data_IF_735934393080
#
_entry.id   IF_735934393080
#
_cell.length_a   1.000
_cell.length_b   1.000
_cell.length_c   1.000
_cell.angle_alpha   90.00
_cell.angle_beta   90.00
_cell.angle_gamma   90.00
#
_symmetry.space_group_name_H-M   'P 1'
#
loop_
_entity.id
_entity.type
_entity.pdbx_description
1 polymer ?
#
# COMPACT_ATOMS: atom_id res chain seq x y z
N UNK A 1 6.05 28.97 34.99
CA UNK A 1 5.53 29.97 34.34
C UNK A 1 4.02 29.93 34.38
N UNK A 2 3.18 30.59 34.02
CA UNK A 2 2.24 30.72 33.96
C UNK A 2 1.41 31.99 32.60
N UNK A 3 0.37 31.73 31.82
CA UNK A 3 -0.11 32.33 31.27
C UNK A 3 -1.47 33.21 31.60
N UNK A 4 -2.29 34.11 31.33
CA UNK A 4 -3.14 35.00 31.87
C UNK A 4 -4.10 34.98 30.96
N UNK A 5 -5.29 34.41 31.05
CA UNK A 5 -6.04 34.89 29.73
C UNK A 5 -7.27 36.46 29.87
N UNK A 6 -7.16 36.50 28.68
CA UNK A 6 -7.42 38.18 28.82
C UNK A 6 -8.83 38.52 29.10
N UNK A 7 -10.23 37.53 28.99
CA UNK A 7 -11.45 38.44 29.76
C UNK A 7 -11.76 37.50 31.15
N UNK A 8 -11.20 36.11 31.45
CA UNK A 8 -11.36 35.14 32.28
C UNK A 8 -11.13 35.58 33.66
N UNK A 9 -9.54 36.74 33.29
CA UNK A 9 -8.96 36.39 34.41
C UNK A 9 -8.26 34.86 35.14
N UNK A 10 -8.63 33.75 34.60
CA UNK A 10 -7.84 32.80 34.83
C UNK A 10 -6.68 32.52 34.55
N UNK A 11 -5.52 31.82 35.10
CA UNK A 11 -4.34 31.80 34.79
C UNK A 11 -3.99 29.66 34.47
N UNK A 12 -3.68 29.39 33.31
CA UNK A 12 -3.33 28.89 32.50
C UNK A 12 -1.78 28.54 32.39
N UNK A 13 -1.18 26.83 33.04
CA UNK A 13 -0.26 26.85 32.67
C UNK A 13 0.66 27.58 31.44
N UNK A 14 1.59 27.86 31.17
CA UNK A 14 2.13 28.37 29.96
C UNK A 14 2.32 27.39 28.66
N UNK A 15 1.90 26.34 28.96
CA UNK A 15 2.36 24.84 28.02
C UNK A 15 0.51 25.04 27.28
N UNK A 16 -0.05 25.14 27.87
CA UNK A 16 -1.63 25.93 27.20
C UNK A 16 -1.96 26.64 26.44
N UNK A 17 -0.70 27.43 26.40
CA UNK A 17 -0.94 28.71 25.27
C UNK A 17 -0.46 28.18 24.11
N UNK A 18 -1.59 28.13 22.90
CA UNK A 18 -1.31 28.04 21.31
C UNK A 18 -0.64 26.76 21.32
N UNK A 19 -1.84 25.91 22.82
CA UNK A 19 -1.39 24.27 22.27
C UNK A 19 -2.54 23.91 21.47
N UNK A 20 -3.57 25.01 20.80
CA UNK A 20 -4.83 24.26 20.05
C UNK A 20 -5.83 23.88 20.53
N UNK A 21 -6.02 24.24 21.76
CA UNK A 21 -7.61 23.59 22.81
C UNK A 21 -7.83 25.14 23.35
N UNK A 22 -8.78 25.50 23.21
CA UNK A 22 -9.59 26.92 23.86
C UNK A 22 -9.46 26.40 25.59
N UNK A 23 -8.09 26.45 26.57
CA UNK A 23 -8.05 26.68 27.67
C UNK A 23 -8.61 27.30 28.41
N UNK A 24 -8.74 28.91 28.01
CA UNK A 24 -9.10 29.62 28.48
C UNK A 24 -10.53 30.22 28.59
N UNK A 25 -11.43 29.45 27.51
CA UNK A 25 -12.77 29.03 27.54
C UNK A 25 -13.30 30.62 27.01
N UNK A 26 -12.50 31.21 26.16
CA UNK A 26 -12.65 32.74 25.62
C UNK A 26 -11.52 32.42 24.66
N UNK A 27 -11.07 31.60 24.33
CA UNK A 27 -9.85 31.25 23.45
C UNK A 27 -8.62 32.52 23.34
N UNK A 28 -8.18 33.03 24.79
CA UNK A 28 -7.48 34.28 24.16
C UNK A 28 -5.89 33.79 24.65
N UNK A 29 -5.68 32.39 24.97
CA UNK A 29 -4.72 31.81 25.21
C UNK A 29 -3.93 31.30 23.41
N UNK A 30 -5.03 31.10 23.03
CA UNK A 30 -4.83 30.45 21.44
C UNK A 30 -4.66 31.68 20.42
N UNK A 31 -4.76 33.35 20.69
CA UNK A 31 -4.60 34.53 20.14
C UNK A 31 -3.34 34.96 20.04
N UNK A 32 -2.90 35.63 19.17
CA UNK A 32 -1.96 36.22 18.71
C UNK A 32 -0.30 35.65 19.49
N UNK A 33 -0.45 34.43 18.85
CA UNK A 33 0.58 33.40 18.60
C UNK A 33 1.85 33.67 17.84
N UNK A 34 2.50 34.71 18.14
CA UNK A 34 3.57 35.01 17.69
C UNK A 34 4.62 33.12 17.49
N UNK A 35 4.87 33.46 15.74
CA UNK A 35 5.41 32.30 15.44
C UNK A 35 6.60 32.16 16.30
N UNK A 36 6.47 31.59 17.33
CA UNK A 36 7.75 31.29 18.08
C UNK A 36 7.76 29.90 17.14
N UNK A 37 8.52 29.75 16.49
CA UNK A 37 8.66 28.46 15.37
C UNK A 37 8.23 27.52 16.57
N UNK A 38 7.46 26.28 15.87
CA UNK A 38 7.29 25.32 16.81
C UNK A 38 8.81 24.50 17.59
N UNK A 39 8.62 23.78 18.33
CA UNK A 39 10.68 22.67 18.86
C UNK A 39 10.86 22.17 17.97
N UNK A 40 12.50 21.96 17.50
CA UNK A 40 12.96 21.30 16.56
C UNK A 40 12.64 19.68 16.51
N UNK A 41 11.39 19.52 17.24
CA UNK A 41 10.53 18.19 16.80
C UNK A 41 9.23 17.78 16.53
N UNK A 42 8.86 19.36 16.20
CA UNK A 42 7.42 19.50 15.33
C UNK A 42 7.56 20.50 14.34
N UNK A 43 6.37 20.05 13.60
CA UNK A 43 5.89 20.83 12.05
C UNK A 43 5.49 22.03 12.64
N UNK A 44 5.25 22.62 11.32
CA UNK A 44 4.28 23.85 11.58
C UNK A 44 3.85 23.54 10.57
N UNK A 45 2.53 23.42 10.74
CA UNK A 45 1.13 23.35 9.84
C UNK A 45 1.10 24.88 9.38
N UNK A 46 0.30 25.29 8.16
CA UNK A 46 0.22 26.66 7.54
C UNK A 46 -0.73 27.04 8.41
N UNK A 47 -2.20 26.02 9.02
CA UNK A 47 -3.13 27.29 9.91
C UNK A 47 -1.47 27.05 11.31
N UNK A 48 -0.83 27.22 11.41
CA UNK A 48 -0.09 27.67 12.34
C UNK A 48 0.03 26.47 13.86
N UNK A 49 -0.66 25.61 13.61
CA UNK A 49 -0.72 24.43 14.60
C UNK A 49 0.74 23.88 14.19
N UNK A 50 1.23 23.09 15.62
CA UNK A 50 2.31 22.28 16.14
C UNK A 50 1.79 20.79 15.99
N UNK A 51 2.36 20.04 14.95
CA UNK A 51 2.16 18.63 15.06
C UNK A 51 3.82 18.14 15.18
N UNK A 52 3.57 16.50 16.13
CA UNK A 52 5.03 16.40 16.11
C UNK A 52 5.86 15.81 14.83
N UNK A 53 6.91 16.20 14.58
CA UNK A 53 7.25 16.07 13.11
C UNK A 53 7.23 14.24 12.42
N UNK A 54 7.27 13.22 13.51
CA UNK A 54 6.54 12.35 12.85
C UNK A 54 5.68 12.12 12.36
N UNK A 55 4.39 13.19 12.64
CA UNK A 55 3.18 12.99 11.51
C UNK A 55 3.10 14.31 10.52
N UNK A 56 4.52 14.36 9.91
CA UNK A 56 4.66 14.89 8.88
C UNK A 56 4.23 14.16 8.14
N UNK A 57 3.84 14.20 6.82
CA UNK A 57 3.48 12.75 5.67
C UNK A 57 3.50 11.23 6.36
N UNK A 58 2.62 11.20 7.24
CA UNK A 58 2.06 10.02 7.94
C UNK A 58 0.74 9.62 7.06
N UNK A 59 0.07 10.20 6.05
CA UNK A 59 -1.01 9.75 5.51
C UNK A 59 -1.97 10.13 6.66
N UNK A 60 -2.08 10.93 7.29
CA UNK A 60 -2.81 11.84 8.49
C UNK A 60 -3.39 12.93 8.63
N UNK A 61 -4.55 13.46 8.66
CA UNK A 61 -4.68 15.05 8.60
C UNK A 61 -4.37 15.73 10.02
N UNK A 62 -3.11 15.28 10.89
CA UNK A 62 -2.66 15.97 11.86
C UNK A 62 -3.09 17.30 12.02
N UNK A 63 -2.98 18.24 11.06
CA UNK A 63 -3.05 20.03 10.93
C UNK A 63 -4.41 20.27 11.06
N UNK A 64 -4.79 19.01 10.51
CA UNK A 64 -6.64 19.70 10.30
C UNK A 64 -6.60 20.73 9.22
N UNK A 65 -5.93 21.34 8.61
CA UNK A 65 -5.69 21.80 7.03
C UNK A 65 -5.12 21.33 5.78
N UNK A 66 -4.47 19.62 6.02
CA UNK A 66 -3.88 19.09 5.08
C UNK A 66 -2.66 19.41 4.80
N UNK A 67 -1.99 20.54 5.92
CA UNK A 67 -0.57 21.07 5.50
C UNK A 67 0.42 20.32 5.71
N UNK A 68 0.20 19.19 6.95
CA UNK A 68 1.44 18.10 7.13
C UNK A 68 1.36 17.44 5.85
N UNK A 69 0.52 17.22 5.14
CA UNK A 69 0.73 16.07 4.30
C UNK A 69 0.99 16.64 2.30
N UNK A 70 0.73 17.83 2.09
CA UNK A 70 0.81 18.66 1.15
C UNK A 70 2.25 18.61 0.49
N UNK A 71 3.51 18.74 1.18
CA UNK A 71 4.85 18.87 0.67
C UNK A 71 5.53 17.84 1.06
N UNK A 72 5.02 16.18 0.95
CA UNK A 72 5.71 15.36 1.63
C UNK A 72 6.61 15.42 -0.13
N UNK A 73 7.97 15.13 -0.09
CA UNK A 73 8.80 14.47 -0.61
C UNK A 73 8.86 12.52 -0.68
N UNK A 74 8.75 12.26 -1.53
CA UNK A 74 8.23 10.86 -1.70
C UNK A 74 9.84 10.23 -2.02
N UNK A 75 10.14 9.26 -0.91
CA UNK A 75 11.82 9.01 -1.30
C UNK A 75 11.74 8.16 -3.04
N UNK A 76 12.77 7.61 -3.33
CA UNK A 76 12.52 6.59 -4.56
C UNK A 76 11.80 5.39 -4.39
N UNK A 77 11.83 5.50 -3.79
CA UNK A 77 10.98 4.09 -3.24
C UNK A 77 9.43 4.31 -3.37
N UNK A 78 9.10 4.87 -3.38
CA UNK A 78 7.46 5.29 -3.23
C UNK A 78 6.87 6.16 -4.14
N UNK A 79 5.96 5.99 -4.46
CA UNK A 79 4.52 6.64 -5.61
C UNK A 79 4.17 7.37 -4.49
N UNK A 80 3.83 8.77 -5.53
CA UNK A 80 3.12 10.02 -4.94
C UNK A 80 2.03 10.12 -5.44
N UNK A 81 0.79 9.55 -4.99
CA UNK A 81 -0.85 10.04 -5.16
C UNK A 81 -1.11 11.60 -5.51
N UNK A 82 -1.55 11.73 -6.85
CA UNK A 82 -1.85 12.78 -7.74
C UNK A 82 -2.66 14.20 -6.95
N UNK A 83 -3.84 13.71 -6.00
CA UNK A 83 -4.51 14.70 -5.19
C UNK A 83 -3.88 14.97 -4.03
N UNK A 84 -3.98 13.83 -3.19
CA UNK A 84 -3.19 14.14 -1.82
C UNK A 84 -2.04 14.22 -1.85
N UNK A 85 -1.12 13.74 -2.65
CA UNK A 85 0.45 13.98 -2.63
C UNK A 85 1.01 13.21 -1.28
N UNK A 86 0.39 12.08 -0.89
CA UNK A 86 0.13 11.02 -0.02
C UNK A 86 1.49 10.18 -0.83
N UNK A 87 2.64 9.58 0.03
CA UNK A 87 3.30 8.73 -0.44
C UNK A 87 3.16 7.27 -0.20
N UNK A 88 2.75 6.33 -1.50
CA UNK A 88 2.67 5.07 -1.22
C UNK A 88 3.64 4.12 -1.30
N UNK A 89 4.28 3.29 -1.11
CA UNK A 89 5.02 2.28 -1.38
C UNK A 89 5.23 2.00 -2.77
N UNK A 90 5.71 1.60 -3.74
CA UNK A 90 6.29 1.67 -5.19
C UNK A 90 5.33 0.62 -5.22
N UNK A 91 5.52 -0.56 -4.82
CA UNK A 91 5.36 -1.74 -4.78
C UNK A 91 3.28 -1.56 -5.09
N UNK A 92 3.12 -1.08 -3.75
CA UNK A 92 1.21 -0.57 -4.13
C UNK A 92 0.54 0.17 -5.81
N UNK A 93 1.78 0.80 -6.28
CA UNK A 93 1.38 1.21 -7.72
C UNK A 93 1.12 0.32 -8.49
N UNK A 94 -0.36 0.35 -8.93
CA UNK A 94 -0.77 -1.12 -10.31
C UNK A 94 -1.17 -2.38 -8.99
N UNK A 95 -1.26 -2.62 -8.21
CA UNK A 95 -1.02 -3.71 -7.47
C UNK A 95 -3.04 -4.15 -7.62
N UNK A 96 -3.91 -3.25 -7.98
CA UNK A 96 -5.44 -3.77 -7.83
C UNK A 96 -5.94 -3.11 -7.00
N UNK A 97 -5.44 -2.53 -6.10
CA UNK A 97 -6.04 -1.93 -4.87
C UNK A 97 -5.96 -0.29 -4.97
N UNK A 98 -7.07 0.46 -4.40
CA UNK A 98 -7.17 1.98 -4.07
C UNK A 98 -6.57 2.68 -3.31
N UNK A 99 -4.95 2.14 -2.83
CA UNK A 99 -3.94 2.79 -1.82
C UNK A 99 -3.74 4.28 -2.33
N UNK A 100 -4.45 4.74 -2.90
CA UNK A 100 -4.24 6.51 -2.66
C UNK A 100 -5.62 7.33 -2.37
N UNK A 101 -6.76 6.29 -2.49
CA UNK A 101 -7.64 6.68 -2.08
C UNK A 101 -8.65 7.67 -3.06
N UNK A 102 -7.77 8.46 -4.13
CA UNK A 102 -8.12 8.92 -5.38
C UNK A 102 -8.25 8.25 -6.66
N UNK A 103 -7.57 6.48 -6.06
CA UNK A 103 -7.20 6.07 -7.56
C UNK A 103 -6.34 6.21 -8.74
N UNK A 104 -5.12 7.10 -7.93
CA UNK A 104 -3.88 7.46 -8.73
C UNK A 104 -3.15 6.69 -8.92
N UNK A 105 -2.83 5.62 -8.06
CA UNK A 105 -2.16 4.73 -8.31
C UNK A 105 -2.51 3.39 -9.01
N UNK A 106 -3.41 3.34 -9.56
CA UNK A 106 -4.26 2.15 -10.47
C UNK A 106 -4.47 2.59 -11.88
N UNK A 107 -3.99 3.46 -12.45
CA UNK A 107 -4.29 4.23 -13.94
C UNK A 107 -2.82 4.13 -15.11
N UNK A 108 -2.53 4.19 -16.21
CA UNK A 108 -1.23 3.90 -16.81
C UNK A 108 -0.18 2.88 -16.56
N UNK A 109 -0.40 1.58 -16.21
CA UNK A 109 0.20 0.60 -15.91
C UNK A 109 1.03 -0.03 -17.33
N UNK A 110 1.08 0.58 -17.48
CA UNK A 110 2.03 0.00 -18.84
C UNK A 110 2.98 -0.94 -18.84
N UNK A 111 4.09 -1.16 -17.21
CA UNK A 111 5.31 -1.65 -17.11
C UNK A 111 5.12 -1.77 -15.42
N UNK A 112 5.30 -2.65 -15.17
CA UNK A 112 5.85 -2.85 -13.79
C UNK A 112 7.41 -2.63 -13.29
N UNK A 113 7.62 -2.84 -12.12
CA UNK A 113 8.77 -2.80 -11.61
C UNK A 113 10.00 -3.82 -12.59
N UNK A 114 11.56 -4.24 -11.78
CA UNK A 114 12.02 -5.32 -12.58
C UNK A 114 11.91 -6.35 -11.65
N UNK A 115 11.61 -5.90 -10.52
CA UNK A 115 10.87 -7.58 -9.51
C UNK A 115 9.89 -7.61 -9.51
N UNK A 116 8.48 -7.57 -10.54
CA UNK A 116 7.56 -7.69 -10.50
C UNK A 116 6.44 -7.71 -12.23
N UNK A 117 5.66 -8.45 -12.30
CA UNK A 117 4.95 -9.11 -12.88
C UNK A 117 3.79 -8.66 -13.06
N UNK A 118 3.65 -8.26 -15.09
CA UNK A 118 2.32 -7.75 -15.50
C UNK A 118 1.51 -8.74 -15.93
N UNK A 119 0.17 -8.63 -15.37
CA UNK A 119 -0.56 -9.23 -15.20
C UNK A 119 -1.64 -8.98 -16.78
N UNK A 120 -2.23 -9.72 -17.85
CA UNK A 120 -3.32 -9.48 -19.30
C UNK A 120 -3.47 -8.39 -18.85
N UNK A 121 -4.57 -8.06 -17.33
CA UNK A 121 -5.40 -7.18 -17.15
C UNK A 121 -4.43 -5.76 -16.59
N UNK A 122 -3.31 -5.78 -16.38
CA UNK A 122 -2.67 -4.58 -16.28
C UNK A 122 -2.40 -4.23 -14.81
N UNK A 123 -2.63 -5.33 -13.81
CA UNK A 123 -1.80 -5.58 -12.52
C UNK A 123 -0.37 -6.26 -12.63
N UNK A 124 -0.06 -5.35 -11.54
CA UNK A 124 1.95 -5.99 -11.03
C UNK A 124 1.64 -6.80 -9.79
N UNK A 125 2.06 -8.18 -9.99
CA UNK A 125 2.30 -8.57 -8.92
C UNK A 125 3.73 -8.78 -8.74
N UNK A 126 3.76 -9.58 -7.27
CA UNK A 126 4.98 -9.59 -6.81
C UNK A 126 5.80 -10.84 -7.88
N UNK A 127 6.88 -10.84 -8.70
CA UNK A 127 7.76 -11.69 -9.56
C UNK A 127 7.50 -12.69 -8.54
N UNK A 128 8.10 -13.21 -7.34
CA UNK A 128 7.57 -14.43 -6.90
C UNK A 128 6.34 -15.19 -7.15
N UNK A 129 5.44 -14.57 -7.29
CA UNK A 129 3.74 -15.21 -7.95
C UNK A 129 3.73 -15.38 -9.18
N UNK A 130 4.96 -15.17 -9.95
CA UNK A 130 4.45 -15.81 -11.54
C UNK A 130 4.84 -17.36 -10.61
N UNK A 131 3.67 -17.99 -11.98
CA UNK A 131 4.17 -19.63 -11.53
C UNK A 131 3.99 -20.27 -10.64
N UNK A 132 3.78 -19.69 -9.33
CA UNK A 132 3.37 -20.17 -7.82
C UNK A 132 2.27 -21.02 -7.38
N UNK A 133 1.49 -21.38 -8.56
CA UNK A 133 0.03 -22.25 -8.74
C UNK A 133 -1.12 -21.58 -7.90
N UNK A 134 -0.88 -20.42 -7.58
CA UNK A 134 -2.24 -19.12 -7.05
C UNK A 134 -2.60 -18.43 -8.05
N UNK A 135 -3.64 -17.43 -8.29
CA UNK A 135 -4.02 -16.47 -9.02
C UNK A 135 -4.05 -15.54 -8.72
N UNK A 136 -2.68 -14.90 -8.37
CA UNK A 136 -2.64 -13.62 -7.52
C UNK A 136 -3.00 -12.56 -9.24
N UNK A 137 -2.52 -12.48 -9.94
CA UNK A 137 -3.41 -11.85 -11.65
C UNK A 137 -4.75 -11.78 -11.26
N UNK A 138 -5.45 -12.90 -10.44
CA UNK A 138 -7.44 -12.62 -10.77
C UNK A 138 -8.02 -12.93 -12.04
N UNK A 139 -6.61 -12.78 -13.17
CA UNK A 139 -7.21 -13.53 -14.43
C UNK A 139 -6.57 -14.44 -15.05
N UNK A 140 -5.73 -15.38 -13.68
CA UNK A 140 -4.76 -16.45 -14.23
C UNK A 140 -3.81 -16.07 -15.46
N UNK A 141 -3.33 -15.60 -15.47
CA UNK A 141 -2.26 -14.29 -16.57
C UNK A 141 -0.67 -15.18 -15.89
N UNK A 142 -0.82 -14.79 -14.70
CA UNK A 142 0.65 -15.47 -13.43
C UNK A 142 0.76 -16.39 -14.32
N UNK A 143 -0.49 -17.88 -14.42
CA UNK A 143 -0.01 -19.43 -14.27
C UNK A 143 -0.14 -19.26 -16.04
N UNK A 144 -0.56 -18.93 -16.78
CA UNK A 144 -0.96 -19.47 -18.31
C UNK A 144 0.63 -19.84 -18.86
N UNK A 145 1.59 -19.11 -18.57
CA UNK A 145 3.03 -19.30 -19.76
C UNK A 145 4.14 -19.68 -18.97
N UNK A 146 4.25 -20.40 -17.61
CA UNK A 146 5.25 -20.91 -16.98
C UNK A 146 5.73 -21.99 -17.86
N UNK A 147 7.56 -22.21 -17.53
CA UNK A 147 7.85 -23.13 -18.14
C UNK A 147 8.16 -23.88 -16.95
N UNK A 148 7.10 -25.54 -17.18
CA UNK A 148 7.57 -26.92 -15.86
C UNK A 148 8.87 -27.16 -16.00
N UNK A 149 9.71 -27.52 -14.86
CA UNK A 149 10.84 -27.92 -14.78
C UNK A 149 11.03 -29.13 -15.31
N UNK A 150 11.78 -30.21 -15.58
CA UNK A 150 11.89 -31.56 -16.17
C UNK A 150 11.20 -32.56 -15.44
N UNK A 151 11.25 -31.83 -14.00
CA UNK A 151 10.49 -33.20 -12.97
C UNK A 151 8.68 -32.76 -12.46
N UNK A 152 8.11 -31.79 -13.76
CA UNK A 152 6.60 -31.45 -13.66
C UNK A 152 6.29 -31.64 -15.24
N UNK A 153 4.97 -31.88 -14.76
CA UNK A 153 3.92 -32.11 -16.33
C UNK A 153 2.89 -31.10 -16.19
N UNK A 154 2.72 -30.35 -17.45
CA UNK A 154 1.89 -29.37 -17.79
C UNK A 154 0.86 -29.58 -17.98
N UNK A 155 -0.41 -28.92 -17.64
CA UNK A 155 -1.39 -29.25 -17.66
C UNK A 155 -1.97 -28.31 -19.40
N UNK A 156 -3.09 -29.33 -19.94
CA UNK A 156 -3.21 -29.10 -21.63
C UNK A 156 -4.01 -27.30 -21.25
N UNK A 157 -5.11 -27.08 -20.49
CA UNK A 157 -5.76 -26.02 -20.56
C UNK A 157 -5.63 -24.54 -20.26
N UNK A 158 -5.10 -25.21 -18.46
CA UNK A 158 -4.82 -23.59 -17.79
C UNK A 158 -3.02 -23.54 -17.93
N UNK A 159 -2.15 -24.42 -18.40
CA UNK A 159 -0.85 -24.56 -18.59
C UNK A 159 0.01 -24.65 -17.05
N UNK A 160 -0.60 -24.78 -16.01
CA UNK A 160 -0.47 -25.36 -14.77
C UNK A 160 0.64 -26.34 -14.63
N UNK A 161 1.71 -26.36 -13.44
CA UNK A 161 2.66 -27.20 -13.76
C UNK A 161 2.73 -28.25 -12.17
N UNK A 162 1.98 -29.73 -12.79
CA UNK A 162 2.25 -30.08 -11.49
C UNK A 162 3.40 -30.74 -11.49
N UNK A 163 3.73 -31.97 -10.11
CA UNK A 163 4.68 -32.51 -10.07
C UNK A 163 4.38 -33.79 -10.94
N UNK A 164 5.68 -34.51 -11.78
CA UNK A 164 5.64 -35.48 -13.00
C UNK A 164 5.29 -36.77 -11.80
N UNK A 165 4.91 -37.27 -10.30
CA UNK A 165 4.48 -37.72 -9.72
C UNK A 165 2.81 -37.84 -9.68
N UNK A 166 1.97 -36.89 -10.31
CA UNK A 166 0.68 -36.47 -10.30
C UNK A 166 0.55 -37.20 -11.64
N UNK A 167 1.22 -37.20 -12.89
CA UNK A 167 0.88 -37.49 -14.14
C UNK A 167 0.12 -39.34 -13.89
N UNK A 168 -0.33 -39.56 -13.90
CA UNK A 168 -1.14 -40.89 -14.46
C UNK A 168 -1.30 -41.76 -13.07
N UNK A 169 -1.92 -40.77 -11.74
CA UNK A 169 -2.23 -41.05 -10.21
C UNK A 169 -3.29 -41.75 -10.42
N UNK A 170 -4.12 -41.06 -10.89
CA UNK A 170 -5.86 -41.66 -10.97
C UNK A 170 -6.45 -40.63 -10.20
N UNK A 171 -5.86 -38.98 -9.52
CA UNK A 171 -6.63 -38.20 -9.09
C UNK A 171 -6.27 -36.74 -10.35
N UNK A 172 -7.45 -36.01 -10.80
CA UNK A 172 -7.55 -34.57 -11.45
C UNK A 172 -6.73 -33.57 -10.54
N UNK A 173 -5.71 -33.73 -10.94
CA UNK A 173 -4.80 -32.69 -10.27
C UNK A 173 -4.66 -31.48 -11.40
N UNK A 174 -4.67 -31.59 -12.42
CA UNK A 174 -5.20 -30.45 -13.74
C UNK A 174 -6.56 -29.80 -13.44
N UNK A 175 -7.26 -30.13 -12.90
CA UNK A 175 -9.09 -29.81 -12.85
C UNK A 175 -9.45 -29.46 -14.63
N UNK A 176 -8.53 -30.14 -15.64
CA UNK A 176 -9.11 -30.34 -16.29
C UNK A 176 -9.01 -31.96 -16.99
N UNK A 177 -7.95 -33.06 -16.01
CA UNK A 177 -8.30 -33.98 -16.31
C UNK A 177 -7.10 -34.20 -17.85
N UNK A 178 -6.17 -33.53 -18.04
CA UNK A 178 -4.95 -33.41 -18.80
C UNK A 178 -3.83 -34.81 -18.40
N UNK A 179 -3.66 -34.61 -16.76
CA UNK A 179 -2.66 -35.19 -16.31
C UNK A 179 -3.29 -36.83 -16.29
N UNK A 180 -4.17 -36.94 -16.12
CA UNK A 180 -5.17 -38.29 -16.46
C UNK A 180 -5.84 -39.11 -17.82
N UNK A 181 -4.76 -38.43 -18.74
CA UNK A 181 -4.89 -38.23 -19.87
C UNK A 181 -3.37 -39.37 -21.18
N UNK A 182 -4.22 -40.38 -22.30
CA UNK A 182 -3.27 -40.87 -22.60
C UNK A 182 -2.05 -41.90 -21.84
N UNK A 183 -2.54 -41.85 -20.40
CA UNK A 183 -1.44 -42.68 -19.30
C UNK A 183 -1.22 -44.38 -20.46
N UNK A 184 -0.62 -44.42 -20.68
CA UNK A 184 -0.04 -45.99 -21.22
C UNK A 184 -0.08 -46.36 -20.31
N UNK A 185 -1.06 -47.52 -20.64
CA UNK A 185 -1.62 -48.63 -19.23
C UNK A 185 -0.20 -49.62 -18.84
N UNK A 186 0.45 -48.90 -17.38
CA UNK A 186 1.35 -50.05 -16.83
C UNK A 186 1.74 -49.32 -15.81
N UNK A 187 1.00 -49.20 -14.86
CA UNK A 187 0.54 -50.88 -14.10
C UNK A 187 -0.34 -51.20 -13.15
N UNK A 188 -0.63 -52.14 -13.30
CA UNK A 188 -1.93 -52.82 -12.58
C UNK A 188 -1.56 -53.03 -10.91
N UNK A 189 -2.30 -52.50 -10.04
CA UNK A 189 -2.45 -53.68 -8.41
C UNK A 189 -3.49 -53.33 -8.39
N UNK A 190 -4.83 -54.45 -8.76
CA UNK A 190 -4.93 -55.18 -7.08
C UNK A 190 -5.68 -56.34 -8.11
#
# INVERSE_FOLDING_TARGET
SQFNCENSGRCIPTRYKCDGEDDCGDNSDEQNCSITGCSESQYTCNNGRCIFSRYECDGDNDCGDWSDERHCQCSAAQFKCENSGRCIPRDYKCDGDDDCGDNSDEPNCDSCTDSQFLCDNGICITGSYECDSDNDCGDWSDEKHCQCSSSQFKCETNGRCIRASYECDGDNDCGDNSDEQNCSSSSSTK
#
